data_IF_758115036285
#
_entry.id   IF_758115036285
#
_cell.length_a   1.000
_cell.length_b   1.000
_cell.length_c   1.000
_cell.angle_alpha   90.00
_cell.angle_beta   90.00
_cell.angle_gamma   90.00
#
_symmetry.space_group_name_H-M   'P 1'
#
loop_
_entity.id
_entity.type
_entity.pdbx_description
1 polymer ?
#
# COMPACT_ATOMS: atom_id res chain seq x y z
N UNK A 1 -0.79 -47.45 0.90
CA UNK A 1 -1.71 -46.76 0.62
C UNK A 1 -1.44 -45.33 0.39
N UNK A 2 -1.74 -45.28 -0.86
CA UNK A 2 -1.41 -44.00 -1.42
C UNK A 2 -2.08 -42.49 -1.11
N UNK A 3 -1.95 -41.88 0.37
CA UNK A 3 -2.47 -40.93 1.24
C UNK A 3 -2.57 -39.98 0.15
N UNK A 4 -4.49 -39.59 0.15
CA UNK A 4 -4.32 -38.20 -0.82
C UNK A 4 -3.73 -36.93 -0.46
N UNK A 5 -2.63 -36.91 -1.08
CA UNK A 5 -1.91 -35.78 -0.90
C UNK A 5 -2.17 -34.85 -1.70
N UNK A 6 -2.80 -34.32 -0.99
CA UNK A 6 -3.99 -33.37 -1.66
C UNK A 6 -3.25 -32.38 -2.45
N UNK A 7 -3.34 -32.26 -3.98
CA UNK A 7 -2.97 -31.65 -4.33
C UNK A 7 -2.74 -29.65 -4.03
N UNK A 8 -3.39 -29.38 -3.88
CA UNK A 8 -3.09 -27.80 -3.33
C UNK A 8 -2.05 -27.43 -2.65
N UNK A 9 -1.59 -28.44 -1.58
CA UNK A 9 -0.61 -28.79 -0.66
C UNK A 9 0.83 -28.59 -0.99
N UNK A 10 0.81 -29.50 -1.97
CA UNK A 10 1.75 -29.20 -2.92
C UNK A 10 2.36 -27.94 -4.15
N UNK A 11 0.67 -27.25 -4.40
CA UNK A 11 1.03 -26.41 -5.74
C UNK A 11 1.92 -25.07 -5.33
N UNK A 12 2.89 -24.68 -6.05
CA UNK A 12 3.99 -23.53 -6.32
C UNK A 12 3.38 -22.37 -5.79
N UNK A 13 1.82 -22.46 -6.77
CA UNK A 13 1.15 -20.85 -6.18
C UNK A 13 0.38 -20.72 -5.34
N UNK A 14 0.63 -21.99 -4.52
CA UNK A 14 0.11 -21.78 -2.85
C UNK A 14 0.54 -22.17 -1.66
N UNK A 15 2.05 -22.30 -2.22
CA UNK A 15 3.10 -22.48 -1.23
C UNK A 15 2.89 -20.97 -0.02
N UNK A 16 2.53 -19.79 -1.08
CA UNK A 16 2.98 -18.81 -0.02
C UNK A 16 2.21 -18.76 1.08
N UNK A 17 0.45 -19.12 0.55
CA UNK A 17 -0.38 -19.15 1.60
C UNK A 17 -0.37 -20.20 2.54
N UNK A 18 -0.10 -21.20 2.42
CA UNK A 18 0.33 -22.03 3.30
C UNK A 18 0.83 -21.43 4.54
N UNK A 19 2.22 -21.01 3.72
CA UNK A 19 3.43 -20.52 4.52
C UNK A 19 2.71 -19.28 5.77
N UNK A 20 1.51 -18.35 5.36
CA UNK A 20 1.01 -17.50 6.28
C UNK A 20 -0.07 -18.25 7.12
N UNK A 21 -0.66 -19.09 6.45
CA UNK A 21 -1.76 -19.99 7.19
C UNK A 21 -0.48 -20.57 8.62
N UNK A 22 0.48 -21.70 8.32
CA UNK A 22 1.08 -21.94 9.47
C UNK A 22 1.46 -21.15 10.38
N UNK A 23 1.85 -19.74 9.77
CA UNK A 23 2.68 -18.66 11.00
C UNK A 23 1.32 -18.22 11.15
N UNK A 24 -0.02 -18.00 11.15
CA UNK A 24 -1.15 -17.37 11.57
C UNK A 24 -1.52 -18.88 12.79
N UNK A 25 -1.69 -19.55 12.65
CA UNK A 25 -2.00 -21.19 13.55
C UNK A 25 -0.89 -20.87 14.93
N UNK A 26 0.71 -20.80 14.33
CA UNK A 26 1.54 -20.61 15.67
C UNK A 26 1.39 -19.59 16.33
N UNK A 27 0.60 -18.26 15.88
CA UNK A 27 0.38 -17.51 16.45
C UNK A 27 -0.57 -17.14 17.02
N UNK A 28 -1.50 -17.93 16.88
CA UNK A 28 -2.90 -18.13 17.57
C UNK A 28 -2.37 -19.27 19.04
N UNK A 29 -1.93 -19.92 18.43
CA UNK A 29 -1.07 -21.04 19.47
C UNK A 29 -0.19 -20.55 20.60
N UNK A 30 0.14 -19.58 20.56
CA UNK A 30 1.51 -18.95 21.07
C UNK A 30 0.67 -17.72 22.28
N UNK A 31 -0.37 -17.06 21.21
CA UNK A 31 -1.44 -16.29 21.98
C UNK A 31 -2.51 -16.45 23.14
N UNK A 32 -2.87 -18.27 22.66
CA UNK A 32 -3.72 -18.82 23.50
C UNK A 32 -3.01 -18.94 24.84
N UNK A 33 -1.83 -19.78 24.49
CA UNK A 33 -0.51 -19.97 25.31
C UNK A 33 -0.55 -19.05 26.67
N UNK A 34 -0.21 -17.45 26.32
CA UNK A 34 -0.30 -16.66 26.72
C UNK A 34 -1.41 -15.94 27.93
N UNK A 35 -2.32 -16.00 27.02
CA UNK A 35 -3.64 -15.66 27.43
C UNK A 35 -3.99 -16.72 28.64
N UNK A 36 -3.69 -18.27 28.45
CA UNK A 36 -3.49 -18.73 29.56
C UNK A 36 -2.42 -18.84 31.48
N UNK A 37 -1.46 -17.84 30.24
CA UNK A 37 -0.55 -17.90 31.49
C UNK A 37 -1.27 -16.32 32.44
N UNK A 38 -1.18 -15.69 31.66
CA UNK A 38 -2.14 -14.35 32.16
C UNK A 38 -3.29 -14.69 33.13
N UNK A 39 -4.04 -15.36 32.85
CA UNK A 39 -5.21 -15.80 33.87
C UNK A 39 -4.82 -16.57 34.53
N UNK A 40 -3.52 -17.81 35.21
CA UNK A 40 -3.41 -18.69 36.16
C UNK A 40 -2.43 -17.89 36.61
N UNK A 41 -1.50 -16.58 36.24
CA UNK A 41 -0.95 -15.61 37.27
C UNK A 41 -1.55 -15.05 37.94
N UNK A 42 -2.58 -14.24 36.97
CA UNK A 42 -3.36 -13.04 37.81
C UNK A 42 -3.89 -14.21 39.19
N UNK A 43 -4.61 -15.28 39.27
CA UNK A 43 -5.13 -16.29 39.92
C UNK A 43 -4.07 -16.05 41.28
N UNK A 44 -3.14 -17.00 40.97
CA UNK A 44 -1.65 -16.90 41.89
C UNK A 44 -1.80 -15.39 42.57
N UNK A 45 -2.09 -14.33 41.87
CA UNK A 45 -1.32 -12.92 42.65
C UNK A 45 -2.64 -12.86 43.41
N UNK A 46 -3.85 -12.95 43.34
CA UNK A 46 -5.34 -12.97 44.03
C UNK A 46 -4.79 -13.44 45.89
N UNK A 47 -4.11 -14.66 45.74
CA UNK A 47 -3.80 -15.22 46.60
C UNK A 47 -2.59 -14.83 47.85
N UNK A 48 -2.10 -13.80 47.02
CA UNK A 48 -0.57 -13.30 48.11
C UNK A 48 -1.45 -11.95 48.44
N UNK A 49 -1.41 -11.65 49.39
CA UNK A 49 -1.16 -10.00 50.07
C UNK A 49 -0.61 -9.32 50.16
N UNK A 50 -0.84 -8.37 48.63
CA UNK A 50 0.16 -7.31 48.42
C UNK A 50 0.53 -6.07 49.69
N UNK A 51 1.41 -6.28 50.21
CA UNK A 51 2.05 -5.57 50.94
C UNK A 51 2.42 -4.06 49.96
N UNK A 52 1.25 -3.17 49.69
CA UNK A 52 1.61 -2.07 49.12
C UNK A 52 2.40 -1.29 49.86
N UNK A 53 3.60 -1.19 49.98
CA UNK A 53 4.42 -0.35 50.58
C UNK A 53 4.98 0.82 49.24
N UNK A 54 4.47 1.79 49.20
CA UNK A 54 4.41 2.77 48.53
C UNK A 54 5.76 3.77 48.96
N UNK A 55 6.62 3.02 48.29
CA UNK A 55 8.45 4.17 48.15
C UNK A 55 8.14 5.67 46.98
N UNK A 56 7.17 6.74 47.31
CA UNK A 56 7.37 7.78 47.19
C UNK A 56 9.02 8.38 47.21
N UNK A 57 9.74 7.60 45.98
CA UNK A 57 10.98 7.93 45.72
C UNK A 57 10.72 9.26 44.50
N UNK A 58 10.83 10.18 45.16
CA UNK A 58 10.63 11.26 44.10
C UNK A 58 12.15 11.26 43.24
N UNK A 59 11.85 11.69 42.08
CA UNK A 59 13.44 11.81 41.28
C UNK A 59 12.88 12.57 40.13
N UNK A 60 13.12 13.74 39.99
CA UNK A 60 13.25 15.01 38.76
C UNK A 60 12.74 14.41 37.53
N UNK A 61 11.70 15.45 37.39
CA UNK A 61 11.36 16.21 36.20
C UNK A 61 12.69 16.42 35.12
N UNK A 62 12.17 15.69 34.12
CA UNK A 62 12.43 15.98 32.71
C UNK A 62 11.45 16.13 31.94
N UNK A 63 11.24 17.51 31.22
CA UNK A 63 10.22 18.15 30.43
C UNK A 63 10.17 17.48 29.15
N UNK A 64 8.73 17.83 29.01
CA UNK A 64 7.99 18.02 27.20
C UNK A 64 8.11 17.33 26.86
N UNK A 65 7.07 16.70 25.97
CA UNK A 65 6.07 16.86 24.90
C UNK A 65 4.04 16.37 24.74
N UNK A 66 4.33 17.44 24.73
CA UNK A 66 2.64 17.15 25.41
C UNK A 66 2.07 17.54 23.86
N UNK A 67 0.91 15.94 23.81
CA UNK A 67 -0.08 16.84 22.58
C UNK A 67 -1.20 15.23 23.98
N UNK A 68 -2.49 16.16 23.62
CA UNK A 68 -3.57 16.02 24.48
C UNK A 68 -4.59 15.41 24.40
N UNK A 69 -5.18 14.67 25.96
CA UNK A 69 -6.14 14.08 26.36
C UNK A 69 -7.89 14.49 24.97
N UNK A 70 -8.25 13.46 24.80
CA UNK A 70 -9.74 13.30 24.44
C UNK A 70 -10.37 12.78 25.44
N UNK A 71 -11.25 13.40 26.13
CA UNK A 71 -11.94 12.59 27.34
C UNK A 71 -13.29 12.23 26.48
N UNK A 72 -13.86 10.80 26.68
CA UNK A 72 -15.17 11.10 26.61
C UNK A 72 -15.54 9.71 27.24
N UNK A 73 -15.62 10.18 28.57
CA UNK A 73 -16.67 9.53 29.46
C UNK A 73 -18.19 8.34 29.40
N UNK A 74 -17.58 7.38 29.65
CA UNK A 74 -18.70 6.63 30.62
C UNK A 74 -20.43 6.18 29.64
N UNK A 75 -20.98 5.01 29.51
CA UNK A 75 -22.09 4.61 29.46
C UNK A 75 -21.73 2.74 29.73
N UNK A 76 -21.73 2.62 31.22
CA UNK A 76 -21.51 1.36 31.53
C UNK A 76 -23.56 0.50 31.23
N UNK A 77 -23.15 -0.60 29.73
CA UNK A 77 -24.10 -0.95 29.61
C UNK A 77 -24.00 -2.35 29.47
N UNK A 78 -23.78 -3.37 30.50
CA UNK A 78 -23.59 -4.81 30.92
C UNK A 78 -24.35 -5.38 29.99
N UNK A 79 -24.18 -5.70 28.85
CA UNK A 79 -24.22 -7.32 28.01
C UNK A 79 -23.89 -8.15 28.81
N UNK A 80 -24.07 -9.46 28.80
CA UNK A 80 -24.03 -10.61 30.02
C UNK A 80 -22.56 -11.38 28.94
N UNK A 81 -21.39 -11.56 29.35
CA UNK A 81 -20.77 -12.63 29.27
C UNK A 81 -21.27 -14.01 29.27
N UNK A 82 -21.93 -14.33 28.17
CA UNK A 82 -22.37 -15.34 28.25
C UNK A 82 -20.82 -16.88 27.47
N UNK A 83 -20.20 -17.01 28.67
CA UNK A 83 -19.47 -18.24 28.76
C UNK A 83 -20.14 -19.54 27.93
N UNK A 84 -19.75 -19.25 26.71
CA UNK A 84 -19.59 -20.60 25.92
C UNK A 84 -18.75 -20.86 25.54
N UNK A 85 -18.57 -21.82 26.99
CA UNK A 85 -17.94 -23.42 27.22
C UNK A 85 -17.84 -23.74 25.75
N UNK A 86 -16.98 -23.49 24.68
CA UNK A 86 -16.89 -24.21 23.63
C UNK A 86 -15.76 -24.98 23.70
N UNK A 87 -16.01 -26.12 24.38
CA UNK A 87 -15.75 -27.73 24.33
C UNK A 87 -14.41 -27.47 23.25
N UNK A 88 -13.30 -27.67 24.04
CA UNK A 88 -11.86 -27.92 23.82
C UNK A 88 -11.78 -29.12 23.20
N UNK A 89 -12.59 -29.33 21.62
CA UNK A 89 -12.03 -30.29 21.02
C UNK A 89 -10.69 -30.03 20.05
N UNK A 90 -9.97 -30.68 20.11
CA UNK A 90 -8.72 -30.25 19.46
C UNK A 90 -9.20 -30.41 18.33
N UNK A 91 -8.83 -29.28 17.17
CA UNK A 91 -8.76 -28.38 16.65
C UNK A 91 -7.49 -29.45 15.56
N UNK A 92 -6.92 -30.66 15.44
CA UNK A 92 -6.19 -31.29 14.90
C UNK A 92 -6.95 -32.42 14.54
N UNK A 93 -8.14 -31.88 13.86
CA UNK A 93 -9.05 -32.59 12.62
C UNK A 93 -8.03 -31.83 11.33
N UNK A 94 -7.49 -32.90 10.84
CA UNK A 94 -6.89 -33.21 9.55
C UNK A 94 -7.46 -31.65 8.72
N UNK A 95 -7.04 -30.32 8.12
CA UNK A 95 -7.92 -29.62 7.38
C UNK A 95 -8.14 -30.17 6.39
N UNK A 96 -8.96 -30.82 6.85
CA UNK A 96 -10.16 -31.93 5.69
C UNK A 96 -11.15 -29.90 5.14
N UNK A 97 -10.15 -29.67 3.77
CA UNK A 97 -10.79 -28.44 3.66
C UNK A 97 -12.22 -28.61 2.69
N UNK A 98 -13.09 -27.67 2.74
CA UNK A 98 -14.34 -28.36 1.82
C UNK A 98 -14.36 -28.30 0.34
N UNK A 99 -14.67 -29.25 -0.02
CA UNK A 99 -15.27 -29.43 -1.22
C UNK A 99 -15.06 -28.50 -2.30
N UNK A 100 -15.64 -27.04 -1.45
CA UNK A 100 -16.14 -25.83 -2.14
C UNK A 100 -15.06 -24.78 -1.87
N UNK A 101 -13.79 -24.72 -0.75
CA UNK A 101 -12.84 -24.26 -0.97
C UNK A 101 -11.60 -24.74 -2.36
N UNK A 102 -11.61 -26.20 -1.91
CA UNK A 102 -11.01 -27.07 -3.04
C UNK A 102 -11.17 -26.25 -4.98
N UNK A 103 -12.48 -25.96 -4.93
CA UNK A 103 -13.07 -25.83 -5.93
C UNK A 103 -12.45 -24.21 -5.96
N UNK A 104 -12.41 -23.20 -5.01
CA UNK A 104 -11.97 -22.29 -5.04
C UNK A 104 -10.43 -21.89 -5.48
N UNK A 105 -9.50 -22.49 -5.22
CA UNK A 105 -8.63 -22.59 -5.22
C UNK A 105 -8.23 -22.89 -7.10
N UNK A 106 -8.49 -24.19 -7.23
CA UNK A 106 -8.46 -23.86 -8.90
C UNK A 106 -8.98 -23.17 -9.63
N UNK A 107 -10.10 -22.86 -9.33
CA UNK A 107 -10.33 -21.27 -10.11
C UNK A 107 -9.69 -20.50 -9.74
N UNK A 108 -8.89 -20.04 -9.05
CA UNK A 108 -8.03 -18.97 -8.31
C UNK A 108 -7.01 -18.64 -9.24
N UNK A 109 -5.80 -20.29 -9.49
CA UNK A 109 -4.54 -20.78 -10.26
C UNK A 109 -5.50 -20.31 -11.37
N UNK A 110 -6.09 -21.14 -12.14
CA UNK A 110 -6.71 -20.62 -13.24
C UNK A 110 -6.76 -19.08 -13.81
N UNK A 111 -7.35 -18.47 -13.07
CA UNK A 111 -7.19 -16.87 -12.68
C UNK A 111 -6.20 -16.38 -12.99
N UNK A 112 -4.98 -16.88 -12.22
CA UNK A 112 -3.70 -16.12 -11.91
C UNK A 112 -2.93 -16.87 -13.79
N UNK A 113 -2.92 -17.80 -13.75
CA UNK A 113 -2.15 -18.37 -14.99
C UNK A 113 -2.82 -17.90 -16.09
N UNK A 114 -4.29 -16.92 -16.46
CA UNK A 114 -4.71 -16.20 -17.22
C UNK A 114 -3.90 -15.24 -17.36
N UNK A 115 -4.38 -14.56 -16.42
CA UNK A 115 -3.64 -12.88 -16.22
C UNK A 115 -2.10 -12.92 -16.01
N UNK A 116 -1.43 -13.81 -15.72
CA UNK A 116 0.83 -14.15 -15.95
C UNK A 116 0.31 -14.47 -17.76
N UNK A 117 -0.31 -15.31 -18.88
CA UNK A 117 0.05 -15.04 -20.10
C UNK A 117 -1.11 -13.66 -20.65
N UNK A 118 -1.73 -13.50 -20.08
CA UNK A 118 -2.28 -12.02 -20.38
C UNK A 118 -1.23 -11.06 -20.48
N UNK A 119 -0.14 -10.58 -19.50
CA UNK A 119 0.77 -9.86 -18.91
C UNK A 119 1.97 -10.42 -19.56
N UNK A 120 2.34 -11.46 -20.01
CA UNK A 120 3.19 -12.09 -20.94
C UNK A 120 2.79 -11.43 -22.13
N UNK A 121 1.60 -11.75 -23.10
CA UNK A 121 1.63 -11.49 -24.19
C UNK A 121 1.92 -9.91 -24.60
N UNK A 122 1.70 -8.84 -23.28
CA UNK A 122 1.68 -7.50 -23.75
C UNK A 122 2.52 -7.09 -23.75
N UNK A 123 3.71 -7.85 -22.11
CA UNK A 123 5.13 -7.38 -22.38
C UNK A 123 5.95 -8.03 -23.88
N UNK A 124 5.57 -9.18 -24.41
CA UNK A 124 6.17 -9.13 -25.60
C UNK A 124 5.82 -8.52 -26.67
N UNK A 125 4.69 -7.76 -26.81
CA UNK A 125 4.01 -6.76 -27.35
C UNK A 125 4.84 -5.81 -27.61
N UNK A 126 4.77 -4.95 -26.25
CA UNK A 126 6.05 -3.68 -26.11
C UNK A 126 7.56 -4.33 -26.42
N UNK A 127 7.93 -5.66 -26.79
CA UNK A 127 9.25 -5.60 -26.66
C UNK A 127 9.17 -5.59 -28.46
N UNK A 128 8.23 -6.18 -29.21
CA UNK A 128 8.16 -5.99 -30.39
C UNK A 128 8.25 -4.74 -31.24
N UNK A 129 7.46 -3.76 -30.38
CA UNK A 129 7.10 -2.81 -31.00
C UNK A 129 8.44 -1.55 -29.82
N UNK A 130 8.62 -1.78 -29.24
CA UNK A 130 10.32 -1.15 -29.01
C UNK A 130 11.51 -2.11 -29.32
N UNK A 131 11.67 -2.65 -30.25
CA UNK A 131 12.39 -3.32 -30.52
C UNK A 131 13.55 -2.45 -31.12
N UNK A 132 14.03 -1.13 -30.78
CA UNK A 132 15.49 -0.46 -30.74
C UNK A 132 15.84 0.44 -29.75
N UNK A 133 16.92 -0.65 -28.86
CA UNK A 133 17.54 0.28 -27.87
C UNK A 133 17.07 -0.47 -26.69
N UNK A 134 17.11 -1.83 -26.61
CA UNK A 134 16.52 -2.35 -24.96
C UNK A 134 17.71 -2.00 -23.98
N UNK A 135 18.40 -1.15 -24.03
CA UNK A 135 19.18 -0.47 -22.98
C UNK A 135 19.40 0.61 -22.92
N UNK A 136 19.06 2.01 -23.67
CA UNK A 136 18.77 3.14 -23.68
C UNK A 136 18.50 3.40 -22.10
N UNK A 137 19.05 3.96 -21.14
CA UNK A 137 18.92 4.67 -19.91
C UNK A 137 18.06 6.25 -20.28
N UNK A 138 17.10 5.77 -20.08
CA UNK A 138 15.89 7.41 -20.36
C UNK A 138 16.28 8.10 -19.34
N UNK A 139 16.54 8.55 -19.02
CA UNK A 139 16.11 10.18 -17.41
C UNK A 139 15.07 10.31 -17.90
N UNK A 140 14.29 10.49 -17.06
CA UNK A 140 13.13 10.71 -16.26
C UNK A 140 12.32 11.65 -17.05
N UNK A 141 13.32 12.55 -16.97
CA UNK A 141 12.46 14.14 -17.74
C UNK A 141 12.45 14.03 -18.92
N UNK A 142 12.93 12.90 -19.54
CA UNK A 142 12.64 12.70 -21.03
C UNK A 142 11.55 12.05 -21.25
N UNK A 143 10.30 11.43 -20.55
CA UNK A 143 9.31 10.61 -19.78
C UNK A 143 7.95 11.87 -19.65
N UNK A 144 7.55 11.94 -20.95
CA UNK A 144 6.25 13.06 -20.70
C UNK A 144 5.11 12.33 -20.70
N UNK A 145 4.03 12.50 -19.90
CA UNK A 145 3.18 12.51 -20.11
C UNK A 145 2.57 11.39 -20.67
N UNK A 146 2.56 11.69 -22.57
CA UNK A 146 2.32 10.52 -23.48
C UNK A 146 3.37 9.48 -23.77
N UNK A 147 4.50 9.67 -23.15
CA UNK A 147 5.80 8.46 -23.01
C UNK A 147 7.15 9.23 -23.26
N UNK A 148 7.67 8.82 -23.94
CA UNK A 148 9.53 9.47 -24.27
C UNK A 148 9.52 10.22 -25.26
N UNK A 149 9.66 11.57 -24.92
CA UNK A 149 9.63 12.67 -25.75
C UNK A 149 10.66 12.81 -26.39
N UNK A 150 11.07 12.33 -27.84
CA UNK A 150 12.15 12.93 -28.75
C UNK A 150 12.31 14.07 -28.97
N UNK A 151 13.24 14.37 -27.80
CA UNK A 151 14.09 15.75 -28.07
C UNK A 151 14.06 15.98 -29.38
N UNK A 152 13.25 16.93 -30.39
CA UNK A 152 14.00 17.69 -32.04
C UNK A 152 14.95 18.44 -31.15
N UNK A 153 15.50 18.43 -32.45
CA UNK A 153 16.65 19.88 -32.28
C UNK A 153 16.46 21.31 -33.48
N UNK A 154 14.77 20.94 -33.65
CA UNK A 154 14.27 21.84 -34.57
C UNK A 154 14.22 22.82 -33.57
N UNK A 155 14.86 24.16 -34.14
CA UNK A 155 14.30 25.52 -33.16
C UNK A 155 12.47 25.41 -33.51
N UNK A 156 11.63 25.47 -32.54
CA UNK A 156 10.10 25.64 -32.44
C UNK A 156 10.37 27.11 -33.41
N UNK A 157 9.79 27.15 -34.08
CA UNK A 157 8.63 28.78 -34.70
C UNK A 157 8.24 29.91 -33.53
N UNK A 158 9.01 30.26 -32.43
CA UNK A 158 8.31 30.58 -31.61
C UNK A 158 7.49 31.47 -31.94
N UNK A 159 7.38 32.34 -33.27
CA UNK A 159 5.98 33.51 -33.11
C UNK A 159 5.10 32.46 -34.03
N UNK A 160 4.93 32.01 -34.93
CA UNK A 160 4.14 30.97 -35.51
C UNK A 160 2.84 30.49 -34.67
N UNK A 161 3.46 29.56 -33.26
CA UNK A 161 3.09 28.35 -32.37
C UNK A 161 2.50 30.21 -31.50
N UNK A 162 2.86 30.85 -30.90
CA UNK A 162 2.18 31.79 -30.05
C UNK A 162 1.20 32.70 -30.73
N UNK A 163 1.06 33.01 -32.32
CA UNK A 163 -0.28 33.24 -32.91
C UNK A 163 -1.02 32.02 -32.93
N UNK A 164 -0.81 31.06 -33.26
CA UNK A 164 -1.34 30.06 -33.03
C UNK A 164 -2.33 29.63 -31.80
N UNK A 165 -1.43 29.99 -30.48
CA UNK A 165 -2.35 30.00 -29.52
C UNK A 165 -3.54 30.99 -29.03
N UNK A 166 -2.91 32.26 -29.29
CA UNK A 166 -3.61 33.34 -29.62
C UNK A 166 -4.88 32.90 -30.20
N UNK A 167 -4.96 32.84 -31.71
CA UNK A 167 -5.86 32.42 -32.59
C UNK A 167 -6.72 31.29 -31.86
N UNK A 168 -6.08 30.06 -31.36
CA UNK A 168 -7.07 29.27 -30.40
C UNK A 168 -7.73 30.01 -29.34
N UNK A 169 -7.01 30.65 -28.51
CA UNK A 169 -7.86 31.10 -27.38
C UNK A 169 -8.84 32.48 -27.91
N UNK A 170 -8.90 33.08 -28.86
CA UNK A 170 -9.55 34.19 -29.60
C UNK A 170 -10.75 33.09 -30.32
N UNK A 171 -10.75 31.83 -30.53
CA UNK A 171 -11.56 31.02 -30.93
C UNK A 171 -12.58 30.18 -29.62
N UNK A 172 -11.69 29.99 -28.76
CA UNK A 172 -12.47 29.56 -27.33
C UNK A 172 -13.40 30.77 -26.33
N UNK A 173 -12.52 32.03 -26.22
CA UNK A 173 -12.87 32.78 -25.31
C UNK A 173 -13.33 34.52 -26.17
N UNK A 174 -13.21 34.52 -27.12
CA UNK A 174 -13.71 35.78 -27.61
C UNK A 174 -12.76 36.62 -27.28
N UNK A 175 -13.98 37.82 -27.07
CA UNK A 175 -13.55 39.09 -26.54
C UNK A 175 -12.45 38.90 -25.06
N UNK A 176 -13.03 38.04 -24.39
CA UNK A 176 -12.12 37.94 -23.25
C UNK A 176 -10.50 37.39 -23.33
N UNK A 177 -10.10 36.87 -23.97
CA UNK A 177 -9.14 35.72 -24.94
C UNK A 177 -8.07 36.71 -24.31
N UNK A 178 -7.71 37.99 -24.53
CA UNK A 178 -6.53 38.68 -23.92
C UNK A 178 -6.50 38.91 -22.47
N UNK A 179 -7.49 38.84 -21.99
CA UNK A 179 -7.71 38.64 -20.58
C UNK A 179 -7.17 37.36 -19.86
N UNK A 180 -7.97 36.48 -20.39
CA UNK A 180 -7.17 34.92 -19.57
C UNK A 180 -6.10 34.77 -19.79
N UNK A 181 -5.50 35.05 -21.24
CA UNK A 181 -4.18 34.65 -21.95
C UNK A 181 -2.77 35.76 -20.59
N UNK A 182 -3.54 37.09 -20.12
CA UNK A 182 -2.68 37.81 -19.33
C UNK A 182 -3.06 37.19 -17.91
N UNK A 183 -3.78 36.64 -17.81
CA UNK A 183 -4.32 35.92 -16.13
C UNK A 183 -3.37 34.65 -16.14
N UNK A 184 -2.92 33.75 -17.23
CA UNK A 184 -2.50 32.44 -17.73
C UNK A 184 -0.70 33.02 -17.08
N UNK A 185 -0.32 34.05 -18.41
CA UNK A 185 0.83 34.27 -18.17
C UNK A 185 1.21 34.87 -16.51
N UNK A 186 0.11 35.79 -16.14
CA UNK A 186 0.57 36.06 -14.81
C UNK A 186 0.61 35.27 -13.73
N UNK A 187 -0.15 33.71 -13.79
CA UNK A 187 -0.25 32.88 -12.88
C UNK A 187 1.43 31.92 -13.02
N UNK A 188 1.60 31.76 -14.21
CA UNK A 188 3.09 30.96 -15.09
C UNK A 188 3.84 31.51 -14.42
N UNK A 189 4.12 33.01 -14.31
CA UNK A 189 5.46 33.85 -13.87
C UNK A 189 5.31 34.17 -12.22
N UNK A 190 4.08 33.95 -11.60
CA UNK A 190 4.37 33.58 -9.50
C UNK A 190 4.43 32.47 -9.41
N UNK A 191 3.96 31.46 -10.35
CA UNK A 191 4.68 29.56 -10.44
C UNK A 191 6.11 29.91 -9.89
N UNK A 192 6.94 29.87 -11.33
CA UNK A 192 8.41 30.49 -11.53
C UNK A 192 9.04 31.21 -10.63
N UNK A 193 8.70 32.36 -9.58
CA UNK A 193 9.09 32.98 -8.89
C UNK A 193 9.10 32.32 -7.13
N UNK A 194 8.33 30.78 -7.28
CA UNK A 194 8.37 30.45 -6.19
C UNK A 194 9.18 29.30 -6.27
N UNK A 195 9.20 28.23 -7.32
CA UNK A 195 10.12 27.76 -7.68
C UNK A 195 11.27 28.08 -7.67
N UNK A 196 11.88 29.20 -8.40
CA UNK A 196 13.13 29.76 -8.26
C UNK A 196 13.52 30.13 -6.46
N UNK A 197 12.90 30.31 -5.49
CA UNK A 197 13.06 31.01 -4.35
C UNK A 197 13.43 29.42 -3.31
N UNK A 198 12.35 28.24 -3.80
CA UNK A 198 12.17 27.22 -2.53
C UNK A 198 13.45 26.38 -3.35
N UNK A 199 14.48 26.84 -4.25
CA UNK A 199 15.48 26.27 -4.49
C UNK A 199 15.22 24.10 -4.56
N UNK A 200 13.94 24.05 -4.62
CA UNK A 200 14.04 22.72 -4.46
C UNK A 200 14.04 22.12 -5.69
N UNK A 201 15.15 20.99 -5.37
CA UNK A 201 15.53 20.12 -6.41
C UNK A 201 14.32 18.88 -6.69
N UNK A 202 13.60 19.10 -7.57
CA UNK A 202 12.88 18.53 -8.31
C UNK A 202 13.56 16.95 -8.29
N UNK A 203 12.84 15.98 -7.93
CA UNK A 203 13.00 14.83 -7.21
C UNK A 203 14.73 14.16 -8.92
N UNK A 204 15.40 13.70 -7.39
CA UNK A 204 16.86 13.58 -8.38
C UNK A 204 16.44 12.36 -9.62
N UNK A 205 16.77 12.64 -10.92
CA UNK A 205 16.06 12.17 -12.03
C UNK A 205 17.24 10.96 -11.92
N UNK A 206 16.42 10.21 -11.46
CA UNK A 206 16.89 8.80 -11.20
C UNK A 206 16.72 8.10 -12.87
N UNK A 207 17.80 7.55 -13.59
CA UNK A 207 17.73 7.24 -14.62
C UNK A 207 16.50 5.64 -14.60
N UNK A 208 15.44 5.72 -15.48
CA UNK A 208 14.69 4.35 -15.66
C UNK A 208 14.86 3.49 -16.50
N UNK A 209 15.41 2.27 -15.64
CA UNK A 209 14.98 0.99 -16.89
C UNK A 209 13.51 0.93 -17.25
N UNK A 210 13.17 0.94 -18.83
CA UNK A 210 11.92 0.35 -19.02
C UNK A 210 11.84 -0.89 -19.33
#
# INVERSE_FOLDING_TARGET
MSGNKVWFMDDQHLKSFWSYHQAALRWLKAHRAAREYAVNSSSEMISSPIDMKTNFNKRHVAKKNRLPNTTRTTSNESLPDARQESSSRDTDEDIGMSSEMAAFFRQTIEHRKQRDADRNKEAKKNKEGNGLEEDQYVMADKIGVYGNEKRSFQLPNGPEKRQEKYEKMKELYGDDAEKILAMEAHLDLRFEQNYFQTGAYLWPNIPLKL
#
